data_IF_263933463060
#
_entry.id   IF_263933463060
#
_cell.length_a   1.000
_cell.length_b   1.000
_cell.length_c   1.000
_cell.angle_alpha   90.00
_cell.angle_beta   90.00
_cell.angle_gamma   90.00
#
_symmetry.space_group_name_H-M   'P 1'
#
loop_
_entity.id
_entity.type
_entity.pdbx_description
1 polymer ?
#
# COMPACT_ATOMS: atom_id res chain seq x y z
N UNK A 1 -4.39 17.44 -8.58
CA UNK A 1 -4.09 17.01 -10.19
C UNK A 1 -2.57 16.97 -10.46
N UNK A 2 -1.81 18.01 -9.71
CA UNK A 2 -0.04 18.23 -9.75
C UNK A 2 0.40 16.25 -9.26
N UNK A 3 -0.03 16.32 -8.55
CA UNK A 3 0.88 14.73 -7.23
C UNK A 3 0.19 13.90 -8.21
N UNK A 4 -0.97 13.44 -9.14
CA UNK A 4 -1.16 12.16 -9.74
C UNK A 4 0.13 12.36 -11.11
N UNK A 5 0.24 13.44 -11.73
CA UNK A 5 0.98 14.34 -13.17
C UNK A 5 2.59 13.76 -12.15
N UNK A 6 3.09 13.70 -11.13
CA UNK A 6 3.85 13.62 -10.59
C UNK A 6 4.35 12.22 -10.43
N UNK A 7 3.71 11.57 -9.86
CA UNK A 7 3.20 9.89 -9.69
C UNK A 7 3.31 8.95 -11.17
N UNK A 8 2.91 9.85 -12.37
CA UNK A 8 2.62 9.47 -13.72
C UNK A 8 3.86 9.75 -14.46
N UNK A 9 4.61 10.51 -13.94
CA UNK A 9 5.83 10.81 -14.28
C UNK A 9 6.92 10.19 -13.84
N UNK A 10 6.96 10.19 -12.90
CA UNK A 10 7.66 9.04 -11.79
C UNK A 10 7.76 7.14 -12.21
N UNK A 11 6.82 6.83 -12.28
CA UNK A 11 6.23 5.77 -13.15
C UNK A 11 7.01 5.67 -14.83
N UNK A 12 6.60 6.47 -15.38
CA UNK A 12 7.48 6.74 -16.84
C UNK A 12 8.75 6.52 -16.88
N UNK A 13 9.44 7.43 -15.35
CA UNK A 13 10.68 7.29 -15.93
C UNK A 13 11.36 6.37 -14.78
N UNK A 14 10.62 5.80 -14.11
CA UNK A 14 11.07 4.31 -13.55
C UNK A 14 11.21 3.45 -14.78
N UNK A 15 10.19 3.22 -15.17
CA UNK A 15 10.62 2.07 -16.19
C UNK A 15 11.59 2.50 -17.63
N UNK A 16 11.75 3.73 -18.25
CA UNK A 16 12.66 3.82 -19.21
C UNK A 16 13.86 3.79 -19.10
N UNK A 17 14.20 3.96 -17.41
CA UNK A 17 15.74 4.03 -16.99
C UNK A 17 16.52 2.71 -15.89
N UNK A 18 15.47 1.81 -15.94
CA UNK A 18 15.77 0.53 -14.68
C UNK A 18 16.54 -0.66 -15.67
N UNK A 19 17.96 -0.57 -15.74
CA UNK A 19 18.58 -2.12 -15.92
C UNK A 19 18.35 -2.45 -14.31
N UNK A 20 18.26 -3.94 -14.45
CA UNK A 20 18.39 -4.43 -13.23
C UNK A 20 19.42 -4.14 -12.14
N UNK A 21 20.95 -3.89 -12.37
CA UNK A 21 21.73 -4.00 -12.15
C UNK A 21 21.44 -2.23 -10.28
N UNK A 22 20.79 -1.55 -11.01
CA UNK A 22 20.66 -0.75 -10.16
C UNK A 22 19.20 -0.53 -9.49
N UNK A 23 18.32 -1.24 -9.63
CA UNK A 23 17.22 -1.45 -8.92
C UNK A 23 17.15 -2.12 -7.20
N UNK A 24 18.19 -2.65 -7.00
CA UNK A 24 18.40 -3.00 -5.73
C UNK A 24 19.04 -1.74 -4.61
N UNK A 25 19.95 -0.60 -5.09
CA UNK A 25 19.77 0.22 -4.71
C UNK A 25 18.89 1.44 -4.39
N UNK A 26 18.06 1.40 -5.87
CA UNK A 26 16.75 2.44 -5.33
C UNK A 26 15.56 2.30 -4.26
N UNK A 27 15.36 0.11 -4.45
CA UNK A 27 14.64 -0.22 -3.02
C UNK A 27 14.89 -0.17 -2.15
N UNK A 28 16.39 0.19 -1.86
CA UNK A 28 17.09 0.03 -0.26
C UNK A 28 16.60 2.22 -0.14
N UNK A 29 16.77 2.74 -1.27
CA UNK A 29 16.89 4.45 -0.85
C UNK A 29 15.16 4.57 -0.66
N UNK A 30 14.01 3.86 -1.21
CA UNK A 30 12.65 3.70 -1.52
C UNK A 30 12.46 3.88 0.13
N UNK A 31 12.91 2.34 0.07
CA UNK A 31 12.49 1.73 1.78
C UNK A 31 13.32 3.09 2.82
N UNK A 32 14.36 3.50 2.46
CA UNK A 32 14.74 4.55 4.15
C UNK A 32 13.86 5.52 3.96
N UNK A 33 13.57 5.97 3.19
CA UNK A 33 12.45 7.00 2.45
C UNK A 33 11.48 7.11 2.90
N UNK A 34 11.00 5.46 2.80
CA UNK A 34 9.42 5.74 3.47
C UNK A 34 9.63 5.38 4.81
N UNK A 35 10.71 4.90 5.32
CA UNK A 35 10.74 4.94 6.88
C UNK A 35 10.81 6.53 7.13
N UNK A 36 11.31 7.23 6.50
CA UNK A 36 11.69 8.54 6.97
C UNK A 36 10.18 9.49 7.22
N UNK A 37 9.45 8.80 6.26
CA UNK A 37 8.35 9.80 5.60
C UNK A 37 7.16 9.36 7.10
N UNK A 38 7.28 8.08 7.08
CA UNK A 38 5.99 7.61 7.84
C UNK A 38 6.61 7.81 9.52
N UNK A 39 7.67 8.15 9.72
CA UNK A 39 8.28 8.86 10.78
C UNK A 39 7.93 10.30 11.24
N UNK A 40 8.27 10.93 10.36
CA UNK A 40 8.05 12.68 9.80
C UNK A 40 5.94 12.63 9.97
N UNK A 41 5.77 11.83 9.48
CA UNK A 41 4.28 12.01 9.26
C UNK A 41 3.30 10.96 11.38
N UNK A 42 3.99 10.22 11.52
CA UNK A 42 3.50 10.09 13.22
C UNK A 42 4.12 10.86 14.14
N UNK A 43 5.41 11.75 14.15
CA UNK A 43 5.94 13.29 14.47
C UNK A 43 4.85 14.24 14.56
N UNK A 44 4.43 14.20 12.84
CA UNK A 44 3.09 15.11 12.81
C UNK A 44 1.43 15.49 13.42
N UNK A 45 1.55 13.99 13.34
CA UNK A 45 0.21 13.53 14.04
C UNK A 45 0.43 13.54 15.90
N UNK A 46 1.36 13.45 16.47
CA UNK A 46 1.66 13.09 18.01
C UNK A 46 1.78 14.71 18.23
N UNK A 47 2.25 15.71 17.67
CA UNK A 47 2.75 17.19 17.92
C UNK A 47 1.07 18.15 17.31
N UNK A 48 0.11 17.49 17.39
CA UNK A 48 -1.46 17.83 16.50
C UNK A 48 -2.12 17.72 17.72
N UNK A 49 -2.20 18.33 18.70
CA UNK A 49 -2.95 18.52 19.91
C UNK A 49 -4.29 18.14 19.59
N UNK A 50 -4.80 18.47 18.76
CA UNK A 50 -6.50 18.43 17.59
C UNK A 50 -6.49 17.13 17.21
N UNK A 51 -5.32 16.09 16.26
CA UNK A 51 -5.41 15.21 16.50
C UNK A 51 -5.30 13.98 17.22
N UNK A 52 -4.43 13.75 18.49
CA UNK A 52 -4.37 13.63 19.78
C UNK A 52 -5.94 13.35 20.52
N UNK A 53 -6.15 14.17 20.53
CA UNK A 53 -7.40 15.04 21.57
C UNK A 53 -8.57 14.33 20.79
N UNK A 54 -9.15 14.02 19.29
CA UNK A 54 -9.61 13.31 18.78
C UNK A 54 -9.25 11.98 18.82
N UNK A 55 -7.87 10.99 19.02
CA UNK A 55 -7.82 9.75 18.73
C UNK A 55 -7.72 9.47 20.78
N UNK A 56 -7.83 10.40 21.16
CA UNK A 56 -8.25 9.86 23.00
C UNK A 56 -9.13 10.43 23.04
N UNK A 57 -10.43 11.39 22.45
CA UNK A 57 -12.15 10.99 22.63
C UNK A 57 -12.32 10.32 21.55
N UNK A 58 -12.32 9.59 20.51
CA UNK A 58 -13.19 8.94 19.77
C UNK A 58 -12.31 7.73 19.20
N UNK A 59 -10.95 7.58 19.60
CA UNK A 59 -10.29 6.26 19.37
C UNK A 59 -11.05 5.23 19.20
N UNK A 60 -11.85 4.53 20.19
CA UNK A 60 -12.26 3.55 19.83
C UNK A 60 -13.37 3.55 18.64
N UNK A 61 -14.01 4.35 18.41
CA UNK A 61 -14.87 4.37 16.87
C UNK A 61 -13.67 4.37 15.63
N UNK A 62 -12.64 5.82 16.21
CA UNK A 62 -11.80 5.54 14.75
C UNK A 62 -10.94 3.68 14.66
N UNK A 63 -11.18 3.06 15.61
CA UNK A 63 -10.52 2.09 15.52
C UNK A 63 -11.54 0.76 14.68
N UNK A 64 -12.70 0.71 15.46
CA UNK A 64 -13.90 0.10 14.57
C UNK A 64 -14.05 0.45 13.35
N UNK A 65 -13.51 1.85 12.82
CA UNK A 65 -13.29 2.31 11.47
C UNK A 65 -12.56 2.14 10.41
N UNK A 66 -11.65 1.55 11.37
CA UNK A 66 -10.19 1.13 10.48
C UNK A 66 -10.24 -0.37 10.38
N UNK A 67 -10.54 -0.99 11.49
CA UNK A 67 -10.29 -2.67 11.76
C UNK A 67 -11.86 -3.03 10.45
N UNK A 68 -12.89 -2.45 10.13
CA UNK A 68 -14.21 -2.92 9.47
C UNK A 68 -13.51 -3.11 8.10
N UNK A 69 -13.44 -2.18 7.95
CA UNK A 69 -12.44 -1.99 5.95
C UNK A 69 -11.63 -2.48 6.32
N UNK A 70 -10.54 -2.54 6.56
CA UNK A 70 -9.26 -3.97 6.65
C UNK A 70 -10.12 -4.91 6.52
N UNK A 71 -10.43 -5.78 7.48
CA UNK A 71 -11.03 -7.16 7.47
C UNK A 71 -11.68 -7.49 6.29
N UNK A 72 -12.78 -6.38 5.77
CA UNK A 72 -13.92 -6.59 4.27
C UNK A 72 -12.65 -6.29 3.13
N UNK A 73 -11.71 -5.60 3.19
CA UNK A 73 -10.57 -5.76 2.08
C UNK A 73 -10.24 -6.68 2.08
N UNK A 74 -9.59 -7.37 3.20
CA UNK A 74 -8.28 -8.73 2.72
C UNK A 74 -9.91 -9.86 2.41
N UNK A 75 -10.67 -9.98 2.99
CA UNK A 75 -11.94 -10.88 2.78
C UNK A 75 -12.12 -10.34 1.09
N UNK A 76 -12.77 -9.51 0.44
CA UNK A 76 -12.90 -9.11 -1.23
C UNK A 76 -11.77 -9.46 -1.62
N UNK A 77 -10.13 -8.87 -1.52
CA UNK A 77 -9.14 -9.68 -1.63
C UNK A 77 -8.93 -11.20 -1.58
N UNK A 78 -8.84 -12.08 -0.69
CA UNK A 78 -9.02 -13.29 -0.59
C UNK A 78 -10.03 -13.87 -1.47
N UNK A 79 -11.15 -13.23 -1.90
CA UNK A 79 -12.11 -14.39 -2.39
C UNK A 79 -11.91 -13.69 -3.80
N UNK A 80 -11.45 -12.40 -4.30
CA UNK A 80 -11.03 -12.35 -5.81
C UNK A 80 -9.78 -13.02 -6.09
N UNK A 81 -8.49 -13.44 -5.38
CA UNK A 81 -7.89 -14.32 -5.68
C UNK A 81 -8.09 -15.21 -5.75
N UNK A 82 -9.25 -15.92 -4.82
CA UNK A 82 -9.58 -17.08 -5.17
C UNK A 82 -10.16 -17.78 -6.60
N UNK A 83 -10.85 -16.57 -7.09
CA UNK A 83 -11.70 -17.14 -7.69
C UNK A 83 -11.01 -16.40 -9.16
N UNK A 84 -10.25 -16.00 -9.48
CA UNK A 84 -9.37 -15.53 -10.64
C UNK A 84 -7.71 -15.93 -10.78
N UNK A 85 -7.81 -17.14 -9.33
CA UNK A 85 -6.64 -18.12 -9.71
C UNK A 85 -7.05 -19.46 -9.84
N UNK A 86 -8.67 -20.19 -9.44
CA UNK A 86 -9.16 -20.80 -10.02
C UNK A 86 -9.25 -21.49 -11.51
N UNK A 87 -9.34 -19.99 -12.31
CA UNK A 87 -9.28 -20.64 -13.76
C UNK A 87 -8.25 -21.18 -14.47
N UNK A 88 -6.97 -20.68 -13.77
CA UNK A 88 -5.66 -21.71 -14.33
C UNK A 88 -5.63 -23.41 -13.68
N UNK A 89 -6.72 -23.84 -13.41
CA UNK A 89 -6.34 -25.78 -13.07
C UNK A 89 -6.93 -26.50 -14.01
N UNK A 90 -8.05 -26.30 -14.68
CA UNK A 90 -8.97 -27.05 -15.50
C UNK A 90 -8.08 -27.23 -17.23
N UNK A 91 -6.89 -26.43 -17.44
CA UNK A 91 -6.71 -26.75 -18.71
C UNK A 91 -5.23 -27.87 -18.90
N UNK A 92 -5.25 -28.39 -17.54
CA UNK A 92 -3.96 -29.18 -17.71
C UNK A 92 -4.16 -30.85 -17.05
N UNK A 93 -5.34 -31.11 -17.46
CA UNK A 93 -5.86 -32.62 -16.78
C UNK A 93 -6.71 -33.28 -18.18
N UNK A 94 -6.60 -32.57 -19.92
CA UNK A 94 -6.71 -33.64 -20.55
C UNK A 94 -5.48 -33.53 -21.77
N UNK A 95 -4.35 -34.25 -21.55
CA UNK A 95 -3.73 -35.03 -22.85
C UNK A 95 -2.45 -35.72 -21.72
N UNK A 96 -3.11 -36.26 -20.95
CA UNK A 96 -2.34 -38.27 -20.63
C UNK A 96 -3.17 -39.14 -21.40
#
# INVERSE_FOLDING_TARGET
MIILLIMCLGVALGAYIFPEKWQVHNSKVQVISIVILIFCMGVTLGSNETLMDKLLGMGLQGLLFAVIPIILSVIVVYILTRLFMKEKKDDQSNND
#
